data_IF_789206645354
#
_entry.id   IF_789206645354
#
_cell.length_a   1.000
_cell.length_b   1.000
_cell.length_c   1.000
_cell.angle_alpha   90.00
_cell.angle_beta   90.00
_cell.angle_gamma   90.00
#
_symmetry.space_group_name_H-M   'P 1'
#
loop_
_entity.id
_entity.type
_entity.pdbx_description
1 polymer ?
#
# COMPACT_ATOMS: atom_id res chain seq x y z
N UNK A 1 21.66 11.13 -25.43
CA UNK A 1 20.96 12.27 -25.37
C UNK A 1 19.13 12.41 -25.93
N UNK A 2 19.02 11.21 -26.84
CA UNK A 2 17.60 11.19 -27.31
C UNK A 2 16.51 10.92 -25.96
N UNK A 3 17.02 9.90 -25.17
CA UNK A 3 16.26 9.52 -23.64
C UNK A 3 16.15 11.52 -22.92
N UNK A 4 17.11 12.18 -22.92
CA UNK A 4 17.31 12.81 -22.22
C UNK A 4 16.49 14.41 -22.38
N UNK A 5 16.00 14.49 -23.87
CA UNK A 5 15.22 15.35 -24.10
C UNK A 5 13.42 14.62 -24.21
N UNK A 6 13.27 13.68 -23.78
CA UNK A 6 12.04 13.16 -23.92
C UNK A 6 11.13 13.94 -23.20
N UNK A 7 11.72 14.94 -22.05
CA UNK A 7 10.63 16.09 -21.76
C UNK A 7 10.09 16.73 -22.64
N UNK A 8 10.82 17.15 -23.84
CA UNK A 8 10.25 18.03 -24.78
C UNK A 8 9.17 17.58 -25.95
N UNK A 9 9.58 16.59 -26.20
CA UNK A 9 9.25 15.47 -27.19
C UNK A 9 7.77 15.41 -26.69
N UNK A 10 7.41 14.85 -25.39
CA UNK A 10 6.30 14.21 -24.54
C UNK A 10 5.49 15.46 -23.78
N UNK A 11 5.96 15.95 -22.70
CA UNK A 11 5.61 16.75 -21.50
C UNK A 11 5.33 18.19 -22.44
N UNK A 12 6.40 18.92 -23.41
CA UNK A 12 5.72 19.95 -23.57
C UNK A 12 4.53 19.95 -24.92
N UNK A 13 4.74 18.80 -25.55
CA UNK A 13 3.72 18.65 -26.88
C UNK A 13 2.45 17.87 -26.45
N UNK A 14 2.29 16.89 -25.64
CA UNK A 14 0.85 16.73 -24.82
C UNK A 14 -0.18 18.10 -24.29
N UNK A 15 -1.29 18.11 -24.39
CA UNK A 15 -1.89 19.12 -23.47
C UNK A 15 -2.53 18.63 -22.22
N UNK A 16 -2.35 17.10 -22.07
CA UNK A 16 -2.74 16.67 -20.87
C UNK A 16 -2.11 16.22 -19.66
N UNK A 17 -0.22 16.89 -20.26
CA UNK A 17 0.81 16.46 -19.41
C UNK A 17 1.25 18.00 -18.80
N UNK A 18 1.85 18.33 -18.53
CA UNK A 18 2.56 19.80 -17.40
C UNK A 18 4.38 19.32 -17.54
N UNK A 19 4.97 20.22 -17.57
CA UNK A 19 6.21 20.41 -17.77
C UNK A 19 6.49 21.82 -16.88
N UNK A 20 7.04 21.73 -15.80
CA UNK A 20 8.23 19.84 -15.63
C UNK A 20 7.28 19.12 -14.57
N UNK A 21 8.14 18.00 -15.14
CA UNK A 21 7.16 16.54 -14.96
C UNK A 21 7.24 16.82 -13.02
N UNK A 22 5.99 16.21 -12.72
CA UNK A 22 6.02 16.51 -11.10
C UNK A 22 7.23 15.21 -10.30
N UNK A 23 7.37 14.16 -11.22
CA UNK A 23 8.08 13.48 -10.47
C UNK A 23 8.86 12.68 -12.04
N UNK A 24 10.02 12.29 -11.57
CA UNK A 24 11.36 11.10 -12.17
C UNK A 24 11.41 9.92 -11.17
N UNK A 25 11.11 8.84 -11.62
CA UNK A 25 11.63 7.58 -10.98
C UNK A 25 11.94 6.78 -11.99
N UNK A 26 13.16 6.25 -11.48
CA UNK A 26 14.10 5.26 -11.81
C UNK A 26 14.85 4.79 -10.92
N UNK A 27 16.00 3.79 -10.91
CA UNK A 27 17.40 3.02 -10.16
C UNK A 27 17.60 4.38 -10.18
N UNK A 28 18.91 4.24 -8.99
CA UNK A 28 20.06 5.15 -8.52
C UNK A 28 21.23 5.02 -10.06
N UNK A 29 21.13 3.87 -10.72
CA UNK A 29 22.44 4.20 -12.17
C UNK A 29 21.83 5.04 -12.97
N UNK A 30 20.46 5.89 -13.03
CA UNK A 30 20.11 6.63 -13.65
C UNK A 30 20.82 8.06 -13.22
N UNK A 31 21.02 8.15 -12.22
CA UNK A 31 21.76 9.76 -12.17
C UNK A 31 23.21 9.75 -12.80
N UNK A 32 23.73 8.85 -13.25
CA UNK A 32 25.30 9.24 -14.46
C UNK A 32 24.28 8.96 -15.85
N UNK A 33 22.79 8.67 -16.13
CA UNK A 33 21.86 8.30 -17.55
C UNK A 33 20.97 9.34 -17.65
N UNK A 34 20.07 8.84 -17.44
CA UNK A 34 18.92 9.90 -18.05
C UNK A 34 18.28 10.92 -17.32
N UNK A 35 18.36 10.90 -15.85
CA UNK A 35 18.26 12.01 -15.11
C UNK A 35 19.49 13.29 -15.38
N UNK A 36 21.00 12.80 -15.31
CA UNK A 36 21.32 13.68 -15.61
C UNK A 36 21.91 14.19 -17.37
N UNK A 37 21.38 13.37 -18.31
CA UNK A 37 21.35 14.18 -19.53
C UNK A 37 20.15 14.91 -19.88
N UNK A 38 18.89 14.66 -18.58
CA UNK A 38 17.86 15.46 -18.84
C UNK A 38 17.75 16.49 -18.36
N UNK A 39 18.53 16.49 -16.73
CA UNK A 39 18.49 18.19 -16.00
C UNK A 39 19.76 18.70 -17.08
N UNK A 40 20.57 18.53 -17.32
CA UNK A 40 21.57 19.19 -18.27
C UNK A 40 21.32 19.44 -19.75
N UNK A 41 20.78 18.96 -20.64
CA UNK A 41 20.01 19.68 -21.35
C UNK A 41 18.79 20.83 -20.89
N UNK A 42 18.04 20.18 -20.18
CA UNK A 42 17.08 21.26 -19.40
C UNK A 42 17.36 22.58 -19.48
N UNK A 43 17.77 22.79 -18.48
CA UNK A 43 18.47 23.83 -17.78
C UNK A 43 19.70 24.77 -18.78
N UNK A 44 20.44 23.89 -19.76
CA UNK A 44 21.08 24.82 -20.82
C UNK A 44 19.68 25.43 -22.02
N UNK A 45 18.46 24.46 -21.94
CA UNK A 45 17.56 25.59 -23.15
C UNK A 45 16.52 26.25 -22.20
N UNK A 46 16.17 25.49 -21.38
CA UNK A 46 14.79 26.33 -20.52
C UNK A 46 15.34 26.72 -19.02
N UNK A 47 16.45 26.87 -18.73
CA UNK A 47 17.02 28.03 -17.61
C UNK A 47 16.61 27.38 -16.00
N UNK A 48 15.67 25.51 -16.22
CA UNK A 48 15.51 24.81 -14.85
C UNK A 48 15.20 23.51 -15.39
N UNK A 49 15.39 22.57 -14.03
CA UNK A 49 15.30 21.18 -13.81
C UNK A 49 14.05 20.46 -15.02
N UNK A 50 13.72 19.77 -15.25
CA UNK A 50 12.78 19.32 -16.11
C UNK A 50 11.94 18.22 -15.29
N UNK A 51 12.09 17.89 -13.81
CA UNK A 51 11.20 17.61 -13.28
C UNK A 51 11.19 18.41 -11.62
N UNK A 52 9.84 18.20 -10.82
CA UNK A 52 9.59 18.82 -9.24
C UNK A 52 11.10 18.24 -8.51
N UNK A 53 10.67 16.60 -8.42
CA UNK A 53 11.11 15.84 -7.69
C UNK A 53 11.78 14.65 -7.97
N UNK A 54 12.84 13.52 -8.03
CA UNK A 54 13.12 12.73 -8.04
C UNK A 54 13.10 11.49 -6.88
N UNK A 55 12.84 10.77 -7.22
CA UNK A 55 12.81 9.47 -6.41
C UNK A 55 13.34 8.28 -7.37
N UNK A 56 14.59 7.63 -6.27
CA UNK A 56 15.36 6.61 -6.90
C UNK A 56 15.00 5.13 -5.97
N UNK A 57 15.07 3.80 -7.03
CA UNK A 57 15.16 2.66 -6.00
C UNK A 57 16.33 2.03 -6.36
N UNK A 58 16.77 1.09 -5.64
CA UNK A 58 17.34 -0.02 -5.60
C UNK A 58 17.29 -0.57 -7.18
N UNK A 59 18.01 -2.32 -6.71
CA UNK A 59 17.77 -3.39 -8.03
C UNK A 59 16.96 -4.64 -7.04
N UNK A 60 16.28 -5.32 -7.94
CA UNK A 60 16.08 -6.58 -7.45
C UNK A 60 16.80 -7.91 -7.64
N UNK A 61 17.26 -8.53 -6.34
CA UNK A 61 18.19 -9.48 -6.29
C UNK A 61 17.10 -10.76 -6.02
N UNK A 62 18.38 -12.22 -6.18
CA UNK A 62 17.93 -13.09 -5.57
C UNK A 62 17.61 -12.98 -3.82
N UNK A 63 17.05 -14.42 -3.03
CA UNK A 63 16.99 -14.58 -2.17
C UNK A 63 18.54 -14.32 -1.43
N UNK A 64 19.21 -15.02 -2.08
CA UNK A 64 20.66 -14.04 -1.35
C UNK A 64 21.48 -13.12 -1.63
N UNK A 65 20.67 -12.23 -2.29
CA UNK A 65 21.30 -10.73 -2.32
C UNK A 65 22.02 -11.06 -3.91
N UNK A 66 22.13 -11.93 -4.89
CA UNK A 66 22.69 -11.56 -5.78
C UNK A 66 21.88 -10.91 -6.58
N UNK A 67 22.56 -10.78 -7.98
CA UNK A 67 22.15 -9.87 -9.30
C UNK A 67 21.24 -11.48 -9.82
N UNK A 68 19.72 -11.32 -10.19
CA UNK A 68 18.91 -12.15 -11.13
C UNK A 68 20.07 -12.11 -12.42
N UNK A 69 20.22 -13.59 -13.30
CA UNK A 69 20.51 -13.47 -14.28
C UNK A 69 19.87 -14.66 -15.27
N UNK A 70 19.34 -14.42 -16.48
CA UNK A 70 18.89 -16.02 -16.99
C UNK A 70 20.12 -16.75 -17.10
N UNK A 71 21.42 -16.59 -16.90
CA UNK A 71 22.48 -17.44 -17.32
C UNK A 71 22.83 -18.15 -15.90
N UNK A 72 22.21 -17.35 -14.91
CA UNK A 72 22.38 -17.82 -13.44
C UNK A 72 21.36 -19.11 -13.14
N UNK A 73 20.10 -18.98 -13.76
CA UNK A 73 18.18 -19.43 -13.34
C UNK A 73 18.25 -18.92 -12.46
N UNK A 74 18.90 -17.74 -12.04
CA UNK A 74 18.19 -17.75 -10.39
C UNK A 74 16.92 -16.35 -11.09
N UNK A 75 16.00 -15.83 -12.11
CA UNK A 75 15.45 -15.00 -12.53
C UNK A 75 13.57 -15.59 -11.85
N UNK A 76 12.93 -14.74 -11.09
CA UNK A 76 11.77 -14.54 -10.91
C UNK A 76 10.78 -14.28 -12.22
N UNK A 77 10.08 -14.03 -12.96
CA UNK A 77 9.87 -13.48 -14.12
C UNK A 77 7.79 -13.28 -13.32
N UNK A 78 7.91 -11.75 -13.35
CA UNK A 78 6.14 -11.43 -12.61
C UNK A 78 5.17 -12.46 -13.06
N UNK A 79 4.87 -12.71 -14.18
CA UNK A 79 3.87 -13.54 -14.60
C UNK A 79 4.01 -14.81 -14.01
N UNK A 80 5.54 -15.36 -13.62
CA UNK A 80 5.02 -17.06 -13.21
C UNK A 80 4.50 -16.49 -11.58
N UNK A 81 4.62 -15.45 -10.84
CA UNK A 81 4.15 -14.86 -9.39
C UNK A 81 2.59 -14.59 -9.80
N UNK A 82 2.25 -14.03 -11.04
CA UNK A 82 0.94 -13.46 -11.14
C UNK A 82 0.19 -14.88 -11.34
N UNK A 83 0.31 -15.62 -12.21
CA UNK A 83 -0.56 -17.34 -12.22
C UNK A 83 -0.33 -17.92 -11.06
N UNK A 84 0.60 -17.78 -10.28
CA UNK A 84 0.65 -18.78 -9.46
C UNK A 84 -0.13 -18.03 -7.91
N UNK A 85 0.32 -16.72 -7.67
CA UNK A 85 -0.10 -16.23 -6.60
C UNK A 85 -0.87 -15.10 -6.56
N UNK A 86 -1.27 -14.60 -7.73
CA UNK A 86 -2.14 -13.15 -8.52
C UNK A 86 -1.28 -12.07 -8.24
N UNK A 87 -1.44 -11.23 -8.98
CA UNK A 87 -0.93 -9.74 -9.17
C UNK A 87 -0.94 -8.95 -7.88
N UNK A 88 -1.92 -9.34 -6.62
CA UNK A 88 -2.02 -8.49 -5.75
C UNK A 88 -0.69 -9.08 -4.80
N UNK A 89 -0.38 -10.26 -4.56
CA UNK A 89 0.87 -10.60 -4.19
C UNK A 89 2.06 -10.21 -4.35
N UNK A 90 2.35 -10.09 -5.58
CA UNK A 90 3.73 -9.13 -6.20
C UNK A 90 3.20 -7.57 -6.12
N UNK A 91 2.43 -6.98 -6.02
CA UNK A 91 1.99 -5.67 -5.52
C UNK A 91 2.91 -5.36 -3.81
N UNK A 92 1.59 -6.20 -3.48
CA UNK A 92 2.24 -6.40 -2.25
C UNK A 92 3.67 -6.48 -1.50
N UNK A 93 4.31 -7.53 -2.21
CA UNK A 93 6.37 -7.34 -2.62
C UNK A 93 6.62 -6.36 -2.62
N UNK A 94 6.34 -5.38 -3.88
CA UNK A 94 6.75 -3.72 -4.25
C UNK A 94 6.65 -3.52 -2.60
N UNK A 95 5.68 -3.32 -2.09
CA UNK A 95 5.31 -2.48 -1.12
C UNK A 95 5.64 -2.56 0.17
N UNK A 96 6.09 -3.94 0.48
CA UNK A 96 6.29 -4.03 1.66
C UNK A 96 8.12 -4.26 1.86
N UNK A 97 8.74 -4.27 0.85
CA UNK A 97 10.19 -3.91 0.91
C UNK A 97 10.59 -2.33 0.92
N UNK A 98 11.72 -1.81 1.67
CA UNK A 98 12.34 -0.46 1.32
C UNK A 98 12.92 -0.74 -0.07
N UNK A 99 12.30 -0.16 -1.11
CA UNK A 99 12.91 -0.01 -2.14
C UNK A 99 14.28 0.97 -2.18
N UNK A 100 14.43 1.77 -1.02
CA UNK A 100 15.58 2.16 -1.31
C UNK A 100 16.86 2.02 -1.46
N UNK A 101 16.98 0.74 -1.09
CA UNK A 101 18.14 -0.09 -1.09
C UNK A 101 17.54 -1.50 -2.29
N UNK A 102 18.91 -2.61 -2.54
CA UNK A 102 18.21 -3.95 -3.13
C UNK A 102 17.66 -4.56 -2.43
N UNK A 103 16.37 -4.60 -3.23
CA UNK A 103 15.41 -5.78 -2.88
C UNK A 103 15.03 -7.01 -2.98
N UNK A 104 14.84 -7.74 -2.27
CA UNK A 104 15.09 -8.99 -2.06
C UNK A 104 14.05 -10.41 -2.70
N UNK A 105 13.93 -11.08 -3.56
CA UNK A 105 12.53 -11.93 -4.39
C UNK A 105 13.09 -13.40 -3.72
N UNK A 106 12.33 -13.89 -2.93
CA UNK A 106 12.17 -15.50 -3.37
C UNK A 106 11.16 -16.26 -3.42
N UNK A 107 10.58 -17.57 -3.52
CA UNK A 107 9.28 -18.46 -3.35
C UNK A 107 9.07 -18.35 -1.89
N UNK A 108 10.05 -18.41 -1.06
CA UNK A 108 9.73 -17.91 0.20
C UNK A 108 8.96 -16.79 0.93
N UNK A 109 9.56 -15.99 0.28
CA UNK A 109 9.55 -14.32 0.94
C UNK A 109 7.79 -13.86 0.07
N UNK A 110 7.49 -14.85 -1.04
CA UNK A 110 6.36 -14.70 -2.05
C UNK A 110 5.43 -15.23 -0.97
N UNK A 111 5.77 -16.62 -0.66
CA UNK A 111 4.76 -17.25 0.08
C UNK A 111 4.11 -16.64 1.59
N UNK A 112 5.70 -16.27 2.47
CA UNK A 112 4.95 -15.18 3.75
C UNK A 112 4.12 -13.91 3.58
N UNK A 113 3.91 -12.99 1.89
CA UNK A 113 4.04 -12.38 1.67
C UNK A 113 2.07 -12.89 0.83
N UNK A 114 1.98 -13.50 0.77
CA UNK A 114 0.50 -14.63 0.49
C UNK A 114 0.05 -15.03 1.76
N UNK A 115 1.00 -15.27 2.89
CA UNK A 115 -0.14 -15.63 4.14
C UNK A 115 -0.47 -14.20 4.50
N UNK A 116 0.38 -13.35 4.54
CA UNK A 116 -0.37 -11.41 5.32
C UNK A 116 -1.69 -10.92 4.03
N UNK A 117 -1.28 -11.49 2.72
CA UNK A 117 -2.83 -10.90 1.62
C UNK A 117 -3.92 -11.81 2.50
N UNK A 118 -3.42 -12.80 2.67
CA UNK A 118 -4.61 -13.63 3.61
C UNK A 118 -5.37 -13.62 4.35
N UNK A 119 -4.23 -12.81 5.24
CA UNK A 119 -4.85 -12.26 6.88
C UNK A 119 -5.72 -10.64 6.43
N UNK A 120 -5.07 -10.00 5.37
CA UNK A 120 -6.00 -8.85 5.70
C UNK A 120 -7.36 -8.96 4.57
N UNK A 121 -7.24 -9.77 3.75
CA UNK A 121 -8.23 -9.94 3.00
C UNK A 121 -9.35 -11.13 4.18
N UNK A 122 -9.01 -11.92 4.67
CA UNK A 122 -9.93 -12.21 5.79
C UNK A 122 -10.35 -11.05 7.11
N UNK A 123 -9.71 -10.64 7.14
CA UNK A 123 -10.31 -8.91 8.08
C UNK A 123 -11.55 -8.36 6.99
N UNK A 124 -11.42 -7.96 5.86
CA UNK A 124 -12.01 -7.95 4.99
C UNK A 124 -13.45 -8.62 4.96
N UNK A 125 -13.09 -9.91 4.97
CA UNK A 125 -14.39 -10.88 4.88
C UNK A 125 -15.20 -11.14 6.33
N UNK A 126 -14.43 -10.51 7.03
CA UNK A 126 -15.23 -10.69 8.94
C UNK A 126 -16.22 -9.67 8.56
N UNK A 127 -15.52 -7.84 8.31
CA UNK A 127 -16.48 -6.61 8.46
C UNK A 127 -17.59 -7.00 7.33
N UNK A 128 -17.50 -7.41 5.87
CA UNK A 128 -18.55 -7.62 5.16
C UNK A 128 -19.48 -8.48 5.90
N UNK A 129 -18.78 -10.06 6.39
CA UNK A 129 -19.90 -10.55 6.71
C UNK A 129 -20.84 -10.61 8.05
N UNK A 130 -20.25 -9.34 8.90
CA UNK A 130 -20.95 -9.14 10.14
C UNK A 130 -21.73 -7.33 9.61
N UNK A 131 -21.36 -7.05 8.62
CA UNK A 131 -22.53 -6.15 8.38
C UNK A 131 -23.64 -5.96 7.39
N UNK A 132 -23.99 -7.52 6.77
CA UNK A 132 -24.80 -7.91 5.72
C UNK A 132 -26.23 -7.13 5.97
N UNK A 133 -26.91 -6.99 7.33
CA UNK A 133 -27.98 -6.49 8.22
C UNK A 133 -27.91 -5.43 8.13
N UNK A 134 -26.43 -4.55 7.71
CA UNK A 134 -26.45 -2.88 8.56
C UNK A 134 -26.69 -1.90 7.80
N UNK A 135 -27.67 -0.76 8.04
CA UNK A 135 -28.30 -0.19 7.50
C UNK A 135 -27.28 1.31 7.80
N UNK A 136 -26.24 1.88 7.08
CA UNK A 136 -25.73 2.98 7.66
C UNK A 136 -26.34 4.32 7.89
N UNK A 137 -27.93 4.27 7.00
CA UNK A 137 -28.48 5.93 7.32
C UNK A 137 -29.34 5.32 8.68
N UNK A 138 -29.69 3.99 9.08
CA UNK A 138 -30.72 4.46 9.99
C UNK A 138 -30.43 3.74 11.63
N UNK A 139 -28.92 2.57 10.86
CA UNK A 139 -28.13 1.50 11.99
C UNK A 139 -26.65 2.95 12.68
N UNK A 140 -26.52 3.43 12.18
CA UNK A 140 -25.27 4.57 12.78
C UNK A 140 -25.34 4.85 14.19
N UNK A 141 -24.73 4.19 14.90
CA UNK A 141 -24.70 5.11 16.07
C UNK A 141 -23.98 5.97 16.35
N UNK A 142 -24.16 7.32 16.96
CA UNK A 142 -23.16 8.61 16.89
C UNK A 142 -21.93 7.99 18.03
N UNK A 143 -21.08 8.72 17.88
CA UNK A 143 -19.49 8.49 18.74
C UNK A 143 -19.55 8.42 19.95
N UNK A 144 -20.09 9.00 20.86
CA UNK A 144 -20.65 9.26 22.08
C UNK A 144 -21.40 8.24 22.61
N UNK A 145 -22.48 7.97 22.04
CA UNK A 145 -23.07 6.13 22.99
C UNK A 145 -22.50 4.64 22.47
N UNK A 146 -21.11 4.70 21.13
CA UNK A 146 -20.26 3.45 21.09
C UNK A 146 -19.98 3.42 22.46
N UNK A 147 -20.16 1.87 22.32
CA UNK A 147 -18.52 1.53 23.68
C UNK A 147 -17.48 1.53 23.51
N UNK A 148 -17.53 1.71 24.63
CA UNK A 148 -15.42 1.85 24.87
C UNK A 148 -14.72 1.13 24.41
N UNK A 149 -14.63 0.22 23.48
CA UNK A 149 -14.19 -0.55 23.03
C UNK A 149 -14.23 -0.56 21.81
N UNK A 150 -15.59 -0.06 21.18
CA UNK A 150 -15.43 0.44 19.44
C UNK A 150 -15.19 1.86 19.56
N UNK A 151 -14.74 2.40 20.32
CA UNK A 151 -14.22 3.89 20.33
C UNK A 151 -12.35 3.79 20.40
N UNK A 152 -12.20 2.49 20.75
CA UNK A 152 -10.67 1.90 20.99
C UNK A 152 -10.47 1.93 19.48
N UNK A 153 -11.39 1.05 18.89
CA UNK A 153 -11.38 0.50 17.72
C UNK A 153 -10.66 1.60 16.68
N UNK A 154 -11.97 3.02 16.73
CA UNK A 154 -12.03 3.82 15.86
C UNK A 154 -10.78 4.75 16.36
N UNK A 155 -10.12 4.59 17.07
CA UNK A 155 -9.14 5.36 17.81
C UNK A 155 -8.02 4.84 17.55
N UNK A 156 -7.49 3.24 17.34
CA UNK A 156 -6.51 2.76 16.25
C UNK A 156 -6.62 3.12 14.74
N UNK A 157 -7.64 3.12 14.30
CA UNK A 157 -8.22 3.28 12.70
C UNK A 157 -6.93 4.49 12.66
N UNK A 158 -7.82 5.83 13.43
CA UNK A 158 -7.44 7.00 13.34
C UNK A 158 -6.27 7.23 13.42
N UNK A 159 -5.24 6.54 14.35
CA UNK A 159 -3.62 6.53 14.09
C UNK A 159 -2.64 5.77 12.92
N UNK A 160 -3.67 3.93 12.60
CA UNK A 160 -3.43 4.35 11.45
C UNK A 160 -3.59 5.05 10.45
N UNK A 161 -4.41 5.61 9.98
CA UNK A 161 -5.12 6.79 8.87
C UNK A 161 -3.52 7.75 8.88
N UNK A 162 -3.76 8.67 9.97
CA UNK A 162 -2.31 9.59 10.23
C UNK A 162 -1.44 8.96 9.51
N UNK A 163 -0.57 8.33 10.12
CA UNK A 163 0.35 7.37 9.90
C UNK A 163 0.82 6.72 8.60
N UNK A 164 -0.24 6.50 7.97
CA UNK A 164 -0.22 6.17 6.11
C UNK A 164 -0.10 7.17 5.60
N UNK A 165 -1.09 8.12 5.98
CA UNK A 165 -0.81 9.56 5.34
C UNK A 165 0.84 10.34 5.12
N UNK A 166 0.87 9.84 6.61
CA UNK A 166 2.68 10.41 6.60
C UNK A 166 3.40 10.18 5.72
N UNK A 167 3.39 8.46 6.22
CA UNK A 167 4.39 7.78 4.95
C UNK A 167 4.04 7.61 3.39
N UNK A 168 2.89 8.08 2.76
CA UNK A 168 2.70 8.12 1.24
C UNK A 168 3.27 9.61 1.09
N UNK A 169 3.08 10.40 1.95
CA UNK A 169 3.94 12.14 1.46
C UNK A 169 5.54 11.97 1.83
N UNK A 170 5.84 10.95 2.21
CA UNK A 170 7.55 10.49 2.25
C UNK A 170 8.06 9.53 1.45
N UNK A 171 6.64 9.04 0.61
CA UNK A 171 7.18 7.35 -0.39
C UNK A 171 7.35 5.94 0.75
N UNK A 172 6.73 6.24 1.44
CA UNK A 172 7.83 5.27 2.13
C UNK A 172 6.71 4.22 2.87
N UNK A 173 6.49 3.13 1.57
CA UNK A 173 5.34 2.37 1.24
C UNK A 173 5.52 1.22 2.33
N UNK A 174 6.93 0.30 2.49
CA UNK A 174 7.09 -0.15 3.24
C UNK A 174 6.29 -0.18 4.69
N UNK A 175 6.51 1.30 5.04
CA UNK A 175 4.92 1.58 6.44
C UNK A 175 4.20 1.72 6.40
N UNK A 176 3.40 2.09 4.79
CA UNK A 176 2.06 1.46 4.83
C UNK A 176 2.04 -0.10 5.13
N UNK A 177 2.48 -0.61 4.31
CA UNK A 177 2.51 -2.09 4.69
C UNK A 177 2.00 -2.84 5.94
N UNK A 178 3.28 -2.43 6.51
CA UNK A 178 3.54 -2.99 7.84
C UNK A 178 2.63 -2.38 8.70
N UNK A 179 2.05 -1.43 8.92
CA UNK A 179 0.87 -0.85 9.56
C UNK A 179 -0.50 -1.11 9.55
N UNK A 180 -0.72 -1.53 8.32
CA UNK A 180 -2.16 -2.16 7.59
C UNK A 180 -1.89 -3.35 8.16
N UNK A 181 -0.90 -4.10 7.99
CA UNK A 181 -0.68 -5.66 8.13
C UNK A 181 -1.01 -5.95 9.85
N UNK A 182 0.21 -4.77 10.46
CA UNK A 182 -0.33 -5.10 11.66
C UNK A 182 -1.91 -4.97 12.37
N UNK A 183 -2.50 -3.64 12.59
CA UNK A 183 -3.86 -3.40 12.25
C UNK A 183 -4.49 -4.16 11.86
N UNK A 184 -4.15 -5.14 10.62
CA UNK A 184 -5.51 -6.16 10.37
C UNK A 184 -5.06 -7.80 11.08
N UNK A 185 -3.92 -7.73 11.18
CA UNK A 185 -4.06 -9.16 11.97
C UNK A 185 -3.57 -8.66 14.13
N UNK A 186 -3.37 -8.29 14.37
CA UNK A 186 -3.17 -8.18 15.32
C UNK A 186 -4.23 -6.90 16.57
N UNK A 187 -4.60 -5.97 15.76
CA UNK A 187 -5.55 -5.27 16.52
C UNK A 187 -6.51 -5.34 16.00
N UNK A 188 -7.08 -5.96 15.12
CA UNK A 188 -8.45 -5.83 14.64
C UNK A 188 -8.18 -7.35 14.47
N UNK A 189 -8.15 -8.86 14.11
CA UNK A 189 -8.07 -10.31 14.18
C UNK A 189 -7.99 -10.72 15.89
N UNK A 190 -6.83 -10.38 16.03
CA UNK A 190 -6.14 -11.18 17.20
C UNK A 190 -7.17 -10.40 18.95
N UNK A 191 -7.55 -8.99 19.05
CA UNK A 191 -8.26 -8.82 19.98
C UNK A 191 -9.55 -8.47 19.40
N UNK A 192 -9.68 -7.11 19.05
CA UNK A 192 -11.14 -6.34 18.47
C UNK A 192 -12.11 -7.55 17.88
N UNK A 193 -12.47 -8.47 16.86
CA UNK A 193 -13.05 -9.53 16.46
C UNK A 193 -13.29 -10.37 17.05
N UNK A 194 -11.95 -10.89 17.89
CA UNK A 194 -12.52 -11.91 18.92
C UNK A 194 -13.68 -11.80 20.34
N UNK A 195 -13.10 -10.12 21.04
CA UNK A 195 -14.10 -9.34 21.76
C UNK A 195 -15.52 -9.50 20.85
N UNK A 196 -15.93 -9.21 19.82
CA UNK A 196 -17.10 -8.96 19.19
C UNK A 196 -17.65 -9.82 18.71
N UNK A 197 -17.61 -11.29 18.80
CA UNK A 197 -18.31 -12.38 18.84
C UNK A 197 -19.26 -12.67 19.37
N UNK A 198 -19.33 -12.11 20.87
CA UNK A 198 -20.64 -12.63 21.64
C UNK A 198 -21.60 -11.31 20.94
N UNK A 199 -21.51 -10.14 21.12
CA UNK A 199 -21.98 -9.49 20.38
C UNK A 199 -22.87 -9.55 18.87
N UNK A 200 -22.02 -9.81 17.76
CA UNK A 200 -22.53 -10.09 17.16
C UNK A 200 -23.02 -10.96 16.97
N UNK A 201 -23.25 -12.48 17.48
CA UNK A 201 -23.49 -13.54 17.26
C UNK A 201 -25.06 -13.81 17.99
N UNK A 202 -24.69 -13.20 18.99
CA UNK A 202 -26.01 -13.67 20.04
C UNK A 202 -26.84 -12.49 20.22
N UNK A 203 -26.20 -11.42 20.05
CA UNK A 203 -27.22 -10.16 20.76
C UNK A 203 -28.18 -9.78 19.64
N UNK A 204 -29.64 -9.54 19.93
CA UNK A 204 -30.64 -9.29 19.13
C UNK A 204 -30.11 -7.91 18.21
N UNK A 205 -30.35 -7.80 16.74
CA UNK A 205 -30.30 -7.37 15.52
C UNK A 205 -30.35 -6.01 16.08
N UNK A 206 -31.43 -5.76 17.10
CA UNK A 206 -31.62 -3.99 17.38
C UNK A 206 -30.78 -3.37 19.09
N UNK A 207 -30.27 -4.53 19.32
CA UNK A 207 -29.49 -4.06 20.35
C UNK A 207 -28.41 -3.45 20.25
N UNK A 208 -27.95 -1.96 21.16
CA UNK A 208 -27.42 -1.19 20.96
C UNK A 208 -26.20 -1.60 21.03
N UNK A 209 -25.58 -2.72 21.66
CA UNK A 209 -24.59 -3.16 21.80
C UNK A 209 -24.12 -3.83 20.52
N UNK A 210 -24.61 -4.48 19.78
CA UNK A 210 -24.82 -4.90 18.34
C UNK A 210 -24.52 -3.39 17.27
N UNK A 211 -25.35 -2.53 17.39
CA UNK A 211 -25.52 -1.57 16.51
C UNK A 211 -24.09 -0.55 16.56
N UNK A 212 -23.29 -0.67 17.79
CA UNK A 212 -22.55 -0.19 18.37
C UNK A 212 -21.23 -0.69 17.81
N UNK A 213 -20.78 -1.90 17.64
CA UNK A 213 -20.07 -3.31 16.81
C UNK A 213 -19.90 -2.74 15.41
N UNK A 214 -21.51 -2.92 15.24
CA UNK A 214 -21.23 -2.77 13.18
C UNK A 214 -21.07 -1.24 12.65
N UNK A 215 -21.31 -0.15 13.68
CA UNK A 215 -21.09 1.29 13.13
C UNK A 215 -19.30 1.05 13.61
N UNK A 216 -18.74 0.70 14.38
CA UNK A 216 -17.49 0.54 13.95
C UNK A 216 -16.75 -0.34 13.08
N UNK A 217 -17.38 -1.23 12.74
CA UNK A 217 -17.21 -2.34 11.78
C UNK A 217 -16.81 -1.40 10.46
N UNK A 218 -18.26 -0.74 10.02
CA UNK A 218 -18.57 -0.35 9.00
C UNK A 218 -17.11 1.39 8.78
N UNK A 219 -16.91 2.21 10.32
CA UNK A 219 -16.38 3.31 9.77
C UNK A 219 -14.83 2.22 9.44
N UNK A 220 -14.38 1.17 9.96
CA UNK A 220 -13.13 0.55 9.47
C UNK A 220 -13.22 -0.09 8.34
N UNK A 221 -14.00 -0.42 7.77
CA UNK A 221 -14.60 -1.05 6.44
C UNK A 221 -14.32 0.22 5.35
N UNK A 222 -14.79 0.93 5.49
CA UNK A 222 -14.98 2.40 4.87
C UNK A 222 -13.56 3.20 4.97
N UNK A 223 -12.77 2.93 5.71
CA UNK A 223 -11.54 3.56 5.49
C UNK A 223 -10.25 2.87 4.75
#
# INVERSE_FOLDING_TARGET
FDSGVSYAAVLEKRTDLEFPASLYLEGSDQHRGWFHSSLLTSVGTRGHAPYASVLTHGFVVDGEGKKMSKSSGNVIVPDEVISKLGADVLRLWVSAEDYKDDIKISNEILKRLADAYFRIRNTYRFLLGNLYDFDPEKDRIPNQELYEIDRWALHQLQKLISRVREAYDRFEFHTVYHSVQNFCAVEMSALYFDILKDRLYTFSTRSAGRKSAQTALYEILKA
#
